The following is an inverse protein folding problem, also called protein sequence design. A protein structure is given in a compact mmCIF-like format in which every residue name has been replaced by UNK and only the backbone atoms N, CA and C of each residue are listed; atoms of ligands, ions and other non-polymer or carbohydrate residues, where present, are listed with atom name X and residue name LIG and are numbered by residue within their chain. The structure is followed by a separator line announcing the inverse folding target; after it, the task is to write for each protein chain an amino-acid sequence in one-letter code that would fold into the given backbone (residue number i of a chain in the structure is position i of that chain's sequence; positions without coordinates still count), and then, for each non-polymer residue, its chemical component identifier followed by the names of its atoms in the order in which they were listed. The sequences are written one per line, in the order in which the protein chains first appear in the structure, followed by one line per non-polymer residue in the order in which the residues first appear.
data_IF_490780612933
#
_entry.id   IF_490780612933
#
_cell.length_a   1.000
_cell.length_b   1.000
_cell.length_c   1.000
_cell.angle_alpha   90.00
_cell.angle_beta   90.00
_cell.angle_gamma   90.00
#
_symmetry.space_group_name_H-M   'P 1'
#
loop_
_entity.id
_entity.type
_entity.pdbx_description
1 polymer ?
#
# COMPACT_ATOMS: atom_id res chain seq x y z
N UNK A 1 23.40 -1.56 2.46
CA UNK A 1 21.93 -1.57 3.99
C UNK A 1 20.67 -1.97 2.80
N UNK A 2 19.74 -3.12 3.52
CA UNK A 2 18.54 -3.34 2.87
C UNK A 2 17.95 -1.87 2.29
N UNK A 3 17.09 -1.89 0.99
CA UNK A 3 15.87 -1.00 1.02
C UNK A 3 15.19 -1.08 2.01
N UNK A 4 14.53 0.14 1.72
CA UNK A 4 13.21 0.63 2.72
C UNK A 4 12.08 0.28 2.12
N UNK A 5 11.12 -0.64 2.74
CA UNK A 5 10.12 -1.34 2.61
C UNK A 5 8.48 -0.11 2.73
N UNK A 6 8.43 0.41 1.43
CA UNK A 6 7.36 1.79 2.19
C UNK A 6 5.79 1.56 0.95
N UNK A 7 5.20 1.35 2.44
CA UNK A 7 3.80 1.49 1.75
C UNK A 7 3.32 2.96 1.21
N UNK A 8 2.76 2.84 -0.26
CA UNK A 8 2.16 3.99 -0.74
C UNK A 8 0.80 4.13 -0.38
N UNK A 9 0.23 4.43 0.69
CA UNK A 9 -1.52 4.32 0.78
C UNK A 9 -2.55 5.33 0.29
N UNK A 10 -3.40 4.19 -0.50
CA UNK A 10 -4.19 5.11 -1.51
C UNK A 10 -5.74 4.33 -1.19
N UNK A 11 -6.52 5.25 -2.19
CA UNK A 11 -8.42 5.12 -1.68
C UNK A 11 -8.78 6.21 -0.42
N UNK A 12 -9.73 5.66 0.07
CA UNK A 12 -10.29 6.27 1.04
C UNK A 12 -11.85 5.51 1.45
N UNK A 13 -12.43 6.55 2.42
CA UNK A 13 -13.82 6.18 2.65
C UNK A 13 -14.81 7.36 1.75
N UNK A 14 -14.39 8.41 1.18
CA UNK A 14 -15.16 9.08 0.48
C UNK A 14 -15.07 8.93 -0.93
N UNK A 15 -15.88 9.83 -1.64
CA UNK A 15 -16.20 9.97 -2.84
C UNK A 15 -15.00 10.36 -3.35
N UNK A 16 -13.51 11.22 -3.04
CA UNK A 16 -12.18 11.07 -3.45
C UNK A 16 -11.25 9.90 -3.67
N UNK A 17 -12.22 8.71 -3.60
CA UNK A 17 -11.09 7.47 -3.35
C UNK A 17 -10.72 7.60 -4.58
N UNK A 18 -11.39 7.15 -5.98
CA UNK A 18 -10.34 7.55 -7.28
C UNK A 18 -10.12 8.56 -7.43
N UNK A 19 -9.79 9.78 -6.64
CA UNK A 19 -8.72 10.71 -7.04
C UNK A 19 -7.14 10.12 -6.23
N UNK A 20 -7.52 9.55 -4.67
CA UNK A 20 -5.95 8.74 -3.93
C UNK A 20 -6.08 7.88 -4.99
N UNK A 21 -6.47 7.00 -5.45
CA UNK A 21 -5.83 5.91 -6.49
C UNK A 21 -5.36 6.08 -7.14
N UNK A 22 -5.27 7.37 -7.58
CA UNK A 22 -4.73 7.90 -9.22
C UNK A 22 -3.48 8.90 -8.77
N UNK A 23 -3.62 9.62 -7.99
CA UNK A 23 -2.54 10.36 -7.05
C UNK A 23 -1.28 8.95 -6.15
N UNK A 24 -2.07 8.19 -5.70
CA UNK A 24 -1.33 7.19 -5.04
C UNK A 24 -0.73 6.18 -6.24
N UNK A 25 -1.21 6.24 -7.57
CA UNK A 25 -0.69 5.83 -8.95
C UNK A 25 0.64 6.07 -8.89
N UNK A 26 0.68 7.80 -9.35
CA UNK A 26 1.67 8.34 -9.86
C UNK A 26 2.97 8.27 -8.73
N UNK A 27 2.81 8.25 -7.43
CA UNK A 27 3.66 8.23 -6.44
C UNK A 27 4.29 6.91 -6.33
N UNK A 28 3.87 5.79 -6.50
CA UNK A 28 4.06 4.20 -6.81
C UNK A 28 5.23 4.47 -7.62
N UNK A 29 4.68 5.16 -9.45
CA UNK A 29 5.57 4.77 -10.14
C UNK A 29 6.48 5.82 -10.39
N UNK A 30 6.40 6.75 -9.46
CA UNK A 30 7.69 7.91 -9.54
C UNK A 30 8.75 7.42 -8.25
N UNK A 31 8.77 6.63 -7.31
CA UNK A 31 9.55 6.02 -6.49
C UNK A 31 10.59 5.42 -6.80
N UNK A 32 11.98 5.90 -6.53
CA UNK A 32 13.41 5.49 -7.25
C UNK A 32 13.04 3.77 -6.63
N UNK A 33 13.08 2.80 -7.32
CA UNK A 33 13.34 1.35 -6.98
C UNK A 33 14.23 0.84 -7.00
N UNK A 34 16.04 1.22 -6.78
CA UNK A 34 17.16 1.66 -6.15
C UNK A 34 17.10 1.47 -5.05
N UNK A 35 16.62 2.53 -4.46
CA UNK A 35 16.09 2.74 -3.11
C UNK A 35 15.62 2.29 -2.19
N UNK A 36 14.21 1.77 -2.63
CA UNK A 36 12.86 1.56 -2.38
C UNK A 36 12.70 0.50 -2.43
N UNK A 37 11.69 -0.30 -1.81
CA UNK A 37 10.78 -1.41 -2.02
C UNK A 37 9.40 -0.68 -1.95
N UNK A 38 8.64 -0.91 -2.64
CA UNK A 38 7.43 -0.03 -3.14
C UNK A 38 6.61 -0.90 -3.52
N UNK A 39 5.33 -0.60 -2.22
CA UNK A 39 4.16 -1.52 -2.20
C UNK A 39 3.35 -0.48 -2.27
N UNK A 40 1.68 -1.24 -3.46
CA UNK A 40 0.67 -0.81 -3.55
C UNK A 40 -0.33 -1.39 -2.06
N UNK A 41 -0.83 -0.06 -1.14
CA UNK A 41 -2.00 -0.53 -0.28
C UNK A 41 -3.22 0.24 -0.54
N UNK A 42 -4.44 -0.19 -0.70
CA UNK A 42 -5.56 -0.16 -0.77
C UNK A 42 -6.20 -0.04 0.24
N UNK A 43 -7.26 0.93 0.57
CA UNK A 43 -7.71 1.25 1.85
C UNK A 43 -9.24 1.39 1.29
N UNK A 44 -9.85 1.04 1.34
CA UNK A 44 -11.33 0.98 1.10
C UNK A 44 -12.40 0.65 1.96
N UNK A 45 -13.62 0.99 2.19
CA UNK A 45 -14.66 0.90 3.60
C UNK A 45 -14.80 -0.48 3.89
N UNK A 46 -14.70 -1.51 2.95
CA UNK A 46 -15.11 -2.97 3.29
C UNK A 46 -13.57 -3.73 3.14
N UNK A 47 -12.68 -2.88 2.72
CA UNK A 47 -11.80 -3.50 2.27
C UNK A 47 -10.26 -3.27 2.67
N UNK A 48 -9.03 -3.52 2.99
CA UNK A 48 -7.85 -3.21 3.13
C UNK A 48 -6.72 -4.22 2.61
N UNK A 49 -5.83 -4.04 1.35
CA UNK A 49 -5.41 -5.07 1.19
C UNK A 49 -3.81 -3.89 0.78
N UNK A 50 -2.94 -5.31 0.31
CA UNK A 50 -1.69 -4.86 -0.15
C UNK A 50 -1.92 -5.75 -1.96
N UNK A 51 -1.65 -4.70 -3.04
CA UNK A 51 -1.45 -5.51 -4.10
C UNK A 51 -0.76 -5.60 -4.57
N UNK A 52 -0.28 -7.04 -4.66
CA UNK A 52 1.26 -7.69 -5.22
C UNK A 52 1.40 -8.44 -6.26
N UNK A 53 2.11 -9.47 -6.76
CA UNK A 53 2.39 -9.64 -8.31
C UNK A 53 0.95 -10.24 -8.97
N UNK A 54 0.55 -9.84 -10.29
CA UNK A 54 -0.73 -10.91 -11.21
C UNK A 54 -2.07 -9.95 -10.35
N UNK A 55 -1.90 -8.99 -9.67
CA UNK A 55 -3.21 -8.68 -8.94
C UNK A 55 -3.43 -9.22 -7.83
N UNK A 56 -3.03 -10.13 -7.07
CA UNK A 56 -3.17 -10.49 -6.09
C UNK A 56 -3.21 -10.12 -4.99
N UNK A 57 -4.15 -9.79 -4.14
CA UNK A 57 -4.53 -9.13 -3.31
C UNK A 57 -3.97 -10.01 -1.80
N UNK A 58 -3.97 -9.22 -0.97
CA UNK A 58 -2.96 -10.08 0.09
C UNK A 58 -3.48 -9.04 1.18
N UNK A 59 -4.68 -9.48 2.19
CA UNK A 59 -5.22 -8.71 3.12
C UNK A 59 -4.08 -8.07 4.11
N UNK A 60 -4.71 -6.74 4.87
CA UNK A 60 -4.06 -6.09 5.83
C UNK A 60 -4.49 -6.28 7.22
N UNK A 61 -3.47 -6.46 8.08
CA UNK A 61 -3.87 -6.94 9.39
C UNK A 61 -3.73 -5.34 9.93
N UNK A 62 -5.44 -5.26 10.49
CA UNK A 62 -5.21 -3.68 11.01
C UNK A 62 -4.93 -3.85 12.24
N UNK A 63 -4.49 -4.19 12.76
CA UNK A 63 -3.71 -4.58 14.24
C UNK A 63 -2.42 -4.05 14.29
N UNK A 64 -1.41 -3.90 13.41
CA UNK A 64 0.01 -4.00 12.84
C UNK A 64 0.20 -3.46 11.73
N UNK A 65 -0.35 -2.91 10.82
CA UNK A 65 0.03 -3.11 9.02
C UNK A 65 0.30 -3.45 8.73
N UNK A 66 0.95 -5.15 9.11
CA UNK A 66 1.81 -6.23 8.62
C UNK A 66 0.59 -6.88 7.21
N UNK A 67 1.02 -7.25 6.32
CA UNK A 67 0.81 -8.59 5.58
C UNK A 67 1.07 -9.68 5.92
N UNK A 68 0.89 -11.64 5.89
CA UNK A 68 0.78 -12.16 5.68
C UNK A 68 0.93 -12.65 4.37
N UNK A 69 2.26 -12.98 4.14
CA UNK A 69 2.65 -13.46 2.22
C UNK A 69 2.41 -15.21 2.45
N UNK A 70 2.96 -15.48 1.63
CA UNK A 70 2.87 -16.75 0.87
C UNK A 70 4.09 -17.48 2.29
N UNK A 71 3.70 -18.95 2.73
CA UNK A 71 4.55 -19.58 3.41
C UNK A 71 4.77 -19.09 5.06
N UNK A 72 3.87 -18.15 5.83
CA UNK A 72 3.94 -17.43 6.65
C UNK A 72 4.83 -16.43 6.57
N UNK A 73 5.08 -15.85 5.91
CA UNK A 73 6.59 -14.88 5.64
C UNK A 73 5.57 -13.61 6.16
N UNK A 74 5.87 -12.35 7.04
CA UNK A 74 5.17 -11.19 7.43
C UNK A 74 6.14 -10.14 6.53
N UNK A 75 5.33 -9.27 5.67
CA UNK A 75 5.71 -8.17 5.42
C UNK A 75 5.53 -7.06 6.69
N UNK A 76 6.30 -5.80 6.59
CA UNK A 76 6.33 -4.91 7.14
C UNK A 76 6.89 -3.67 6.55
N UNK A 77 6.12 -3.07 6.69
CA UNK A 77 6.49 -1.68 6.06
C UNK A 77 7.39 -0.55 7.08
N UNK A 78 8.75 0.04 6.76
CA UNK A 78 8.92 0.50 7.70
C UNK A 78 8.25 2.19 7.41
N UNK A 79 7.88 2.59 6.39
CA UNK A 79 6.96 3.84 6.48
C UNK A 79 6.09 3.52 5.03
N UNK A 80 4.69 4.41 5.74
CA UNK A 80 3.66 4.93 4.80
C UNK A 80 3.63 6.28 4.60
N UNK A 81 3.65 6.24 3.28
CA UNK A 81 3.41 7.40 2.06
C UNK A 81 1.80 7.13 1.82
N UNK A 82 0.85 8.27 2.91
CA UNK A 82 -0.21 8.33 2.92
C UNK A 82 -1.14 9.77 2.36
N UNK A 83 -1.81 8.99 1.45
CA UNK A 83 -1.94 10.05 -0.35
C UNK A 83 -3.98 9.95 0.00
N UNK A 84 -3.88 9.26 0.92
CA UNK A 84 -5.63 9.31 0.47
C UNK A 84 -6.70 10.62 1.20
N UNK A 85 -7.34 11.33 0.28
CA UNK A 85 -7.86 12.25 0.27
C UNK A 85 -9.28 12.48 1.26
N UNK A 86 -10.12 13.69 1.94
CA UNK A 86 -11.14 13.62 1.97
C UNK A 86 -11.52 13.80 3.52
N UNK A 87 -12.60 13.40 4.25
CA UNK A 87 -12.21 13.37 5.63
C UNK A 87 -13.53 12.62 6.10
#
# INVERSE_FOLDING_TARGET
MSKKQVAVVMGGYSDEYVVSLKSGQLIYDSLDRNLYDVYKVVILKDEWYFLGENEQKFPINRGDFSVTLHENETLKFDVCFNIIHGT
#
